data_IF_594444900834
#
_entry.id   IF_594444900834
#
_cell.length_a   1.000
_cell.length_b   1.000
_cell.length_c   1.000
_cell.angle_alpha   90.00
_cell.angle_beta   90.00
_cell.angle_gamma   90.00
#
_symmetry.space_group_name_H-M   'P 1'
#
loop_
_entity.id
_entity.type
_entity.pdbx_description
1 polymer ?
#
# COMPACT_ATOMS: atom_id res chain seq x y z
N UNK A 1 14.65 -11.62 5.47
CA UNK A 1 14.22 -12.70 5.96
C UNK A 1 12.51 -13.24 6.75
N UNK A 2 12.19 -14.47 6.78
CA UNK A 2 10.67 -14.47 7.24
C UNK A 2 11.08 -15.50 8.62
N UNK A 3 10.83 -15.03 9.92
CA UNK A 3 10.38 -15.85 10.96
C UNK A 3 9.26 -15.61 11.59
N UNK A 4 8.79 -16.60 11.37
CA UNK A 4 7.16 -17.04 11.74
C UNK A 4 6.05 -16.00 10.76
N UNK A 5 4.69 -15.13 11.29
CA UNK A 5 4.40 -14.19 10.62
C UNK A 5 5.08 -12.93 10.73
N UNK A 6 6.06 -12.63 10.82
CA UNK A 6 7.06 -11.26 11.01
C UNK A 6 7.65 -11.74 10.00
N UNK A 7 8.72 -10.51 9.59
CA UNK A 7 9.19 -10.43 8.32
C UNK A 7 10.67 -8.84 9.36
N UNK A 8 11.53 -9.40 8.39
CA UNK A 8 12.71 -8.87 9.47
C UNK A 8 13.80 -8.19 8.20
N UNK A 9 14.19 -7.11 8.06
CA UNK A 9 14.71 -5.98 7.14
C UNK A 9 15.94 -5.00 7.69
N UNK A 10 17.41 -5.32 7.00
CA UNK A 10 18.21 -4.98 7.30
C UNK A 10 19.02 -3.52 6.21
N UNK A 11 18.38 -2.53 6.67
CA UNK A 11 18.88 -1.09 5.68
C UNK A 11 20.39 -0.25 6.40
N UNK A 12 21.32 -0.31 5.65
CA UNK A 12 22.26 0.34 5.84
C UNK A 12 21.54 2.14 6.29
N UNK A 13 22.25 3.09 6.65
CA UNK A 13 22.13 4.54 6.50
C UNK A 13 23.02 5.02 5.87
N UNK A 14 23.04 6.15 5.07
CA UNK A 14 23.46 6.86 4.04
C UNK A 14 24.44 7.92 4.68
N UNK A 15 23.43 8.31 6.11
CA UNK A 15 24.46 9.64 6.89
C UNK A 15 25.59 8.93 8.06
N UNK A 16 25.53 8.05 7.74
CA UNK A 16 26.30 7.26 8.84
C UNK A 16 26.73 5.95 8.98
N UNK A 17 27.70 5.11 9.15
CA UNK A 17 28.03 3.84 9.17
C UNK A 17 27.05 3.24 9.93
N UNK A 18 25.86 2.82 9.66
CA UNK A 18 24.70 2.42 10.84
C UNK A 18 24.36 1.83 10.06
N UNK A 19 23.58 0.58 10.50
CA UNK A 19 22.33 -0.37 10.36
C UNK A 19 21.38 -0.06 10.98
N UNK A 20 20.04 -0.05 10.25
CA UNK A 20 18.44 -0.16 10.50
C UNK A 20 18.28 -1.16 10.78
N UNK A 21 17.99 -2.41 11.75
CA UNK A 21 17.23 -3.09 11.58
C UNK A 21 15.90 -3.43 12.44
N UNK A 22 15.18 -3.77 11.04
CA UNK A 22 13.16 -2.77 11.02
C UNK A 22 12.83 -4.63 11.39
N UNK A 23 11.94 -4.99 11.89
CA UNK A 23 11.12 -5.84 12.04
C UNK A 23 9.26 -5.09 11.85
N UNK A 24 8.86 -5.86 10.80
CA UNK A 24 8.01 -5.81 10.06
C UNK A 24 6.51 -7.08 10.18
N UNK A 25 5.69 -5.89 11.00
CA UNK A 25 4.43 -7.26 11.80
C UNK A 25 3.53 -7.02 10.80
N UNK A 26 2.88 -8.35 11.22
CA UNK A 26 1.91 -8.94 10.03
C UNK A 26 0.61 -7.76 10.50
N UNK A 27 0.41 -7.39 11.80
CA UNK A 27 -0.19 -6.98 12.08
C UNK A 27 -0.42 -5.03 11.46
N UNK A 28 0.43 -5.08 10.71
CA UNK A 28 0.75 -3.72 9.86
C UNK A 28 1.77 -2.70 10.68
N UNK A 29 2.61 -2.85 11.07
CA UNK A 29 3.43 -2.31 11.89
C UNK A 29 4.92 -2.67 11.69
N UNK A 30 5.71 -1.57 11.29
CA UNK A 30 6.92 -1.67 11.32
C UNK A 30 7.36 -0.68 12.33
N UNK A 31 8.84 -1.21 13.24
CA UNK A 31 9.71 -1.22 14.45
C UNK A 31 11.03 -1.48 14.57
N UNK A 32 11.94 -0.87 14.56
CA UNK A 32 13.26 -1.32 14.90
C UNK A 32 14.49 -0.78 15.28
N UNK A 33 15.58 -0.67 15.21
CA UNK A 33 16.45 -0.03 16.30
C UNK A 33 18.05 0.29 14.78
N UNK A 34 18.98 0.99 15.36
CA UNK A 34 19.49 1.37 15.03
C UNK A 34 21.40 0.79 15.61
N UNK A 35 21.73 0.28 14.83
CA UNK A 35 23.22 -0.25 15.01
C UNK A 35 24.40 0.24 14.50
N UNK A 36 25.23 0.69 15.53
CA UNK A 36 26.63 1.40 14.76
C UNK A 36 26.98 -0.02 14.69
N UNK A 37 27.63 -0.02 12.82
CA UNK A 37 28.37 -1.04 12.31
C UNK A 37 30.03 -1.36 12.70
N UNK A 38 30.94 -0.61 13.38
CA UNK A 38 32.31 -0.23 13.96
C UNK A 38 31.90 -1.00 15.03
N UNK A 39 30.99 -0.61 15.66
CA UNK A 39 31.19 -1.63 17.09
C UNK A 39 30.13 -2.32 17.54
N UNK A 40 29.33 -2.40 16.53
CA UNK A 40 28.21 -3.70 17.13
C UNK A 40 26.76 -3.40 17.75
N UNK A 41 27.07 -2.36 18.26
CA UNK A 41 26.09 -1.50 19.76
C UNK A 41 24.80 -0.98 19.04
N UNK A 42 24.17 -0.76 19.57
CA UNK A 42 22.90 -0.45 19.36
C UNK A 42 22.85 1.39 19.60
N UNK A 43 22.33 1.97 18.72
CA UNK A 43 22.52 3.98 18.63
C UNK A 43 21.25 3.77 19.59
N UNK A 44 21.61 4.29 20.94
CA UNK A 44 20.35 4.52 22.09
C UNK A 44 20.14 5.59 22.06
N UNK A 45 20.69 7.19 21.28
CA UNK A 45 20.54 8.09 20.99
C UNK A 45 19.00 7.96 19.94
N UNK A 46 18.64 7.20 19.65
CA UNK A 46 17.44 7.17 18.39
C UNK A 46 16.06 7.52 19.63
N UNK A 47 16.05 7.03 20.63
CA UNK A 47 14.95 6.98 22.04
C UNK A 47 14.82 7.82 22.32
N UNK A 48 15.97 8.98 22.31
CA UNK A 48 15.57 10.13 23.17
C UNK A 48 15.17 11.24 22.26
N UNK A 49 13.91 11.89 22.88
CA UNK A 49 13.48 12.90 22.51
C UNK A 49 14.03 14.48 22.52
N UNK A 50 14.70 14.77 23.44
CA UNK A 50 15.36 15.49 23.29
C UNK A 50 16.64 15.92 22.81
N UNK A 51 16.94 14.88 22.29
CA UNK A 51 18.50 15.45 21.88
C UNK A 51 18.27 15.98 20.69
N UNK A 52 19.01 17.08 20.67
CA UNK A 52 19.10 18.32 19.96
C UNK A 52 20.50 18.09 18.90
N UNK A 53 21.43 17.65 19.21
CA UNK A 53 22.76 17.05 18.43
C UNK A 53 22.40 16.95 16.95
N UNK A 54 22.96 17.65 16.02
CA UNK A 54 22.87 17.69 14.70
C UNK A 54 22.96 16.50 13.78
N UNK A 55 24.13 15.65 14.45
CA UNK A 55 24.12 14.39 13.89
C UNK A 55 22.98 13.52 14.47
N UNK A 56 22.42 13.40 15.48
CA UNK A 56 21.46 12.64 15.87
C UNK A 56 19.95 12.74 15.54
N UNK A 57 19.83 13.96 14.71
CA UNK A 57 19.01 14.52 14.44
C UNK A 57 18.77 13.98 12.76
N UNK A 58 19.89 14.04 12.44
CA UNK A 58 20.05 13.27 10.78
C UNK A 58 19.95 12.04 11.01
N UNK A 59 20.57 10.83 11.93
CA UNK A 59 20.03 9.88 11.95
C UNK A 59 18.64 9.01 12.41
N UNK A 60 18.30 10.13 12.80
CA UNK A 60 16.48 10.05 13.11
C UNK A 60 15.80 10.18 12.41
N UNK A 61 16.11 11.80 11.32
CA UNK A 61 15.36 11.92 10.19
C UNK A 61 15.57 10.74 9.38
N UNK A 62 16.44 10.06 8.79
CA UNK A 62 16.87 8.87 7.70
C UNK A 62 16.11 8.11 8.57
N UNK A 63 16.24 7.68 9.64
CA UNK A 63 15.29 5.95 10.34
C UNK A 63 13.99 6.22 10.06
N UNK A 64 13.28 7.72 10.32
CA UNK A 64 12.24 8.24 10.52
C UNK A 64 11.62 8.06 8.43
N UNK A 65 12.12 8.22 7.60
CA UNK A 65 11.89 7.97 6.31
C UNK A 65 12.16 6.40 6.00
N UNK A 66 13.06 5.76 6.20
CA UNK A 66 12.98 4.20 6.04
C UNK A 66 11.97 3.70 6.54
N UNK A 67 11.33 3.74 7.36
CA UNK A 67 10.15 3.30 8.20
C UNK A 67 8.80 3.47 7.53
N UNK A 68 8.56 5.23 7.06
CA UNK A 68 7.75 5.60 6.71
C UNK A 68 7.57 5.07 4.70
N UNK A 69 8.64 4.58 4.47
CA UNK A 69 8.56 3.70 3.11
C UNK A 69 8.54 2.81 2.87
N UNK A 70 9.12 1.83 4.17
CA UNK A 70 8.12 0.21 4.54
C UNK A 70 6.72 0.33 4.84
N UNK A 71 6.77 1.34 5.48
CA UNK A 71 4.91 1.77 5.87
C UNK A 71 4.00 1.88 4.82
N UNK A 72 4.73 2.77 3.71
CA UNK A 72 3.98 2.57 2.10
C UNK A 72 3.84 1.05 1.66
N UNK A 73 4.98 0.85 1.34
CA UNK A 73 5.00 -0.27 0.36
C UNK A 73 4.47 -1.30 1.08
N UNK A 74 4.33 -1.84 2.50
CA UNK A 74 3.71 -2.90 3.27
C UNK A 74 2.41 -2.91 3.18
N UNK A 75 1.89 -1.56 3.80
CA UNK A 75 0.71 -1.59 4.82
C UNK A 75 -0.18 -1.18 3.60
N UNK A 76 -0.02 -0.55 2.26
CA UNK A 76 -0.96 0.48 1.22
C UNK A 76 -2.40 -0.29 1.46
N UNK A 77 -2.14 -1.77 1.46
CA UNK A 77 -3.95 -1.92 1.60
C UNK A 77 -4.85 -2.05 2.83
N UNK A 78 -4.20 -2.13 4.09
CA UNK A 78 -4.48 -1.74 5.65
C UNK A 78 -4.50 0.00 5.37
N UNK A 79 -3.93 0.34 4.87
CA UNK A 79 -4.54 2.31 4.66
C UNK A 79 -5.67 2.45 4.11
N UNK A 80 -5.46 2.18 2.63
CA UNK A 80 -6.59 2.15 1.77
C UNK A 80 -8.11 1.78 2.40
N UNK A 81 -8.46 0.51 3.10
CA UNK A 81 -9.34 -0.14 4.01
C UNK A 81 -9.10 1.02 5.10
N UNK A 82 -8.57 1.43 5.82
CA UNK A 82 -8.83 2.26 7.21
C UNK A 82 -9.51 3.39 6.62
N UNK A 83 -8.95 3.91 5.41
CA UNK A 83 -9.73 5.41 4.47
C UNK A 83 -11.02 5.53 4.29
N UNK A 84 -10.97 4.29 3.64
CA UNK A 84 -12.39 3.40 3.55
C UNK A 84 -13.28 3.81 4.21
N UNK A 85 -13.39 3.04 5.48
CA UNK A 85 -13.94 2.89 7.18
C UNK A 85 -14.17 4.44 7.01
N UNK A 86 -13.43 5.22 7.18
CA UNK A 86 -13.17 6.66 8.09
C UNK A 86 -14.51 7.15 6.77
N UNK A 87 -14.39 7.42 5.42
CA UNK A 87 -14.95 8.17 4.92
C UNK A 87 -16.13 7.61 4.97
N UNK A 88 -17.02 6.30 4.63
CA UNK A 88 -17.90 5.91 4.57
C UNK A 88 -18.44 4.80 5.28
N UNK A 89 -17.81 4.51 6.69
CA UNK A 89 -18.04 3.65 7.70
C UNK A 89 -18.59 2.10 6.91
N UNK A 90 -17.85 2.14 5.49
CA UNK A 90 -17.61 1.09 4.38
C UNK A 90 -16.82 -0.26 5.23
N UNK A 91 -17.23 -1.23 5.62
CA UNK A 91 -16.72 -2.44 5.87
C UNK A 91 -16.25 -3.48 4.71
N UNK A 92 -15.29 -4.14 4.38
CA UNK A 92 -15.02 -4.91 3.06
C UNK A 92 -15.34 -6.49 3.73
N UNK A 93 -16.15 -7.12 2.23
CA UNK A 93 -16.97 -8.46 2.44
C UNK A 93 -15.76 -8.96 1.66
N UNK A 94 -15.20 -10.36 2.38
CA UNK A 94 -14.10 -11.16 1.72
C UNK A 94 -14.85 -12.30 1.05
N UNK A 95 -15.58 -12.82 0.02
CA UNK A 95 -16.42 -13.65 -0.83
C UNK A 95 -15.72 -14.64 -1.70
N UNK A 96 -14.44 -14.61 -0.87
CA UNK A 96 -13.49 -15.61 -2.11
C UNK A 96 -12.66 -16.35 -0.97
N UNK A 97 -13.18 -17.25 -1.06
CA UNK A 97 -12.67 -18.69 -0.10
C UNK A 97 -11.28 -19.41 -0.28
N UNK A 98 -10.66 -19.09 -1.80
CA UNK A 98 -9.55 -19.43 -2.10
C UNK A 98 -8.39 -17.92 -2.21
N UNK A 99 -8.79 -16.83 -2.14
CA UNK A 99 -8.43 -15.77 -2.36
C UNK A 99 -8.54 -14.44 -0.62
N UNK A 100 -8.50 -15.25 0.28
CA UNK A 100 -9.18 -14.78 1.62
C UNK A 100 -9.03 -13.39 1.71
N UNK A 101 -7.57 -12.68 1.40
CA UNK A 101 -7.05 -11.28 1.32
C UNK A 101 -7.95 -10.30 0.54
N UNK A 102 -8.36 -10.71 -0.76
CA UNK A 102 -9.28 -9.96 -1.61
C UNK A 102 -10.26 -9.10 -0.68
N UNK A 103 -10.10 -8.21 -0.85
CA UNK A 103 -11.30 -6.83 -0.05
C UNK A 103 -12.56 -6.28 -1.11
N UNK A 104 -13.48 -7.01 -1.36
CA UNK A 104 -14.93 -6.39 -1.75
C UNK A 104 -15.20 -5.00 -1.59
N UNK A 105 -15.28 -4.14 -1.27
CA UNK A 105 -16.17 -2.91 -1.23
C UNK A 105 -17.16 -2.66 -1.80
N UNK A 106 -18.62 -3.07 -1.07
CA UNK A 106 -20.15 -2.52 -2.10
C UNK A 106 -20.89 -1.74 -1.49
N UNK A 107 -21.27 -0.97 -2.25
CA UNK A 107 -22.60 0.09 -1.84
C UNK A 107 -23.56 -0.44 -0.72
N UNK A 108 -23.74 -0.12 0.27
CA UNK A 108 -24.72 -0.36 1.71
C UNK A 108 -26.10 -0.47 0.98
N UNK A 109 -26.39 0.66 0.07
CA UNK A 109 -27.83 0.36 -0.31
C UNK A 109 -28.29 -0.32 -1.39
N UNK A 110 -27.35 -1.18 -2.38
CA UNK A 110 -28.11 -1.59 -3.30
C UNK A 110 -27.03 -2.52 -3.60
N UNK A 111 -26.15 -2.90 -2.73
CA UNK A 111 -24.74 -4.00 -2.74
C UNK A 111 -23.69 -4.27 -4.31
N UNK A 112 -23.95 -3.16 -5.16
CA UNK A 112 -23.32 -3.12 -6.16
C UNK A 112 -21.63 -2.72 -5.58
N UNK A 113 -20.56 -3.62 -6.18
CA UNK A 113 -19.35 -3.29 -6.24
C UNK A 113 -18.90 -2.15 -6.68
N UNK A 114 -18.16 -1.41 -5.75
CA UNK A 114 -17.29 -0.74 -6.15
C UNK A 114 -16.06 -0.02 -6.01
N UNK A 115 -15.43 -1.27 -5.25
CA UNK A 115 -13.75 -1.18 -4.65
C UNK A 115 -13.60 -2.71 -4.92
N UNK A 116 -12.58 -3.72 -5.43
CA UNK A 116 -12.35 -4.80 -4.87
C UNK A 116 -10.14 -4.45 -4.90
N UNK A 117 -10.12 -4.68 -3.52
CA UNK A 117 -9.11 -4.51 -3.33
C UNK A 117 -8.17 -5.50 -3.00
N UNK A 118 -6.88 -6.05 -3.42
CA UNK A 118 -6.29 -7.37 -3.95
C UNK A 118 -4.74 -7.35 -3.79
N UNK A 119 -3.67 -8.03 -4.00
CA UNK A 119 -2.88 -8.34 -4.35
C UNK A 119 -2.91 -9.30 -5.57
N UNK A 120 -1.79 -8.52 -6.84
CA UNK A 120 -1.44 -9.34 -7.88
C UNK A 120 -0.45 -9.18 -7.81
N UNK A 121 0.37 -10.65 -8.80
CA UNK A 121 1.61 -10.31 -9.38
C UNK A 121 1.77 -9.49 -11.11
N UNK A 122 2.48 -8.63 -10.48
CA UNK A 122 2.78 -7.71 -11.65
C UNK A 122 2.43 -7.85 -13.04
N UNK A 123 3.38 -9.26 -13.33
CA UNK A 123 3.27 -9.91 -14.08
C UNK A 123 1.98 -9.89 -14.93
N UNK A 124 1.16 -10.26 -14.12
CA UNK A 124 -0.02 -10.37 -14.84
C UNK A 124 -0.73 -8.84 -15.33
N UNK A 125 -0.36 -8.18 -14.74
CA UNK A 125 -1.36 -6.45 -15.23
C UNK A 125 -0.37 -6.21 -16.67
N UNK A 126 1.27 -6.46 -16.30
CA UNK A 126 1.95 -5.83 -17.61
C UNK A 126 1.79 -7.00 -18.65
N UNK A 127 1.74 -7.80 -18.84
CA UNK A 127 1.97 -8.98 -19.29
C UNK A 127 3.39 -9.62 -19.49
N UNK A 128 4.16 -9.23 -18.59
CA UNK A 128 5.43 -10.12 -18.18
C UNK A 128 5.47 -10.85 -17.55
N UNK A 129 5.40 -12.09 -17.81
CA UNK A 129 5.03 -13.37 -17.00
C UNK A 129 6.57 -13.31 -15.90
N UNK A 130 7.48 -13.31 -16.19
CA UNK A 130 8.94 -13.13 -15.53
C UNK A 130 8.89 -12.08 -14.38
N UNK A 131 7.97 -11.13 -13.84
CA UNK A 131 7.53 -10.26 -13.24
C UNK A 131 6.42 -10.84 -11.88
N UNK A 132 7.29 -11.72 -10.95
CA UNK A 132 6.58 -12.59 -9.59
C UNK A 132 6.22 -11.06 -8.70
N UNK A 133 6.83 -9.92 -8.79
CA UNK A 133 6.30 -9.25 -7.38
C UNK A 133 5.22 -8.59 -7.33
N UNK A 134 4.63 -8.98 -6.11
CA UNK A 134 3.27 -8.84 -5.97
C UNK A 134 3.33 -7.15 -5.82
N UNK A 135 1.84 -7.16 -5.93
CA UNK A 135 1.42 -5.39 -5.97
C UNK A 135 0.24 -5.50 -5.56
N UNK A 136 -0.03 -3.99 -4.61
CA UNK A 136 -1.51 -3.78 -4.30
C UNK A 136 -1.78 -2.74 -5.12
N UNK A 137 -3.87 -3.97 -5.60
CA UNK A 137 -4.26 -3.19 -6.59
C UNK A 137 -5.37 -2.69 -6.41
N UNK A 138 -5.96 -2.14 -6.47
CA UNK A 138 -7.48 -1.49 -6.38
C UNK A 138 -8.25 -1.86 -7.56
N UNK A 139 -9.34 -2.41 -8.17
CA UNK A 139 -10.25 -2.79 -8.97
C UNK A 139 -11.30 -1.23 -8.52
N UNK A 140 -11.39 -0.30 -9.62
CA UNK A 140 -12.16 0.55 -9.62
C UNK A 140 -13.72 0.58 -10.42
N UNK A 141 -14.71 1.24 -10.39
CA UNK A 141 -15.36 1.20 -11.76
C UNK A 141 -15.97 2.68 -12.46
N UNK A 142 -15.37 2.80 -13.11
CA UNK A 142 -15.32 4.34 -13.76
C UNK A 142 -16.41 4.18 -15.12
N UNK A 143 -16.53 5.50 -15.50
CA UNK A 143 -17.59 5.91 -16.59
C UNK A 143 -16.14 5.41 -17.84
N UNK A 144 -17.07 4.51 -18.91
CA UNK A 144 -16.38 4.12 -19.73
C UNK A 144 -15.18 4.91 -20.81
N UNK A 145 -15.80 6.46 -20.76
CA UNK A 145 -14.80 7.49 -21.64
C UNK A 145 -13.87 7.47 -21.02
N UNK A 146 -14.10 7.83 -19.07
CA UNK A 146 -12.69 7.73 -18.87
C UNK A 146 -11.45 7.31 -19.10
N UNK A 147 -11.33 5.81 -19.50
CA UNK A 147 -10.83 4.47 -19.28
C UNK A 147 -9.29 4.77 -20.36
N UNK A 148 -10.02 5.19 -21.58
CA UNK A 148 -8.84 5.47 -22.24
C UNK A 148 -7.31 6.21 -22.23
N UNK A 149 -8.01 7.25 -21.36
CA UNK A 149 -7.14 8.37 -21.11
C UNK A 149 -6.34 7.97 -19.40
N UNK A 150 -6.77 7.14 -18.86
CA UNK A 150 -6.06 6.32 -17.69
C UNK A 150 -5.27 5.63 -17.77
N UNK A 151 -5.57 4.34 -18.86
CA UNK A 151 -5.01 3.23 -19.51
C UNK A 151 -3.86 3.68 -20.00
N UNK A 152 -3.42 4.98 -20.76
CA UNK A 152 -2.14 6.15 -21.00
C UNK A 152 -1.32 5.98 -19.70
N UNK A 153 -1.58 6.27 -18.61
CA UNK A 153 -0.53 6.24 -17.20
C UNK A 153 -0.22 4.91 -17.02
N UNK A 154 0.82 5.26 -16.31
CA UNK A 154 1.67 3.63 -15.74
C UNK A 154 1.15 2.85 -14.72
N UNK A 155 0.16 3.66 -14.00
CA UNK A 155 -0.15 3.66 -12.49
C UNK A 155 -1.55 2.19 -12.70
N UNK A 156 -2.22 2.67 -14.05
CA UNK A 156 -3.54 1.80 -14.42
C UNK A 156 -3.27 0.87 -15.78
N UNK A 157 -3.99 -0.20 -15.08
CA UNK A 157 -4.14 -1.12 -16.33
C UNK A 157 -5.83 -1.75 -16.39
N UNK A 158 -6.06 -2.71 -17.48
CA UNK A 158 -7.21 -2.92 -17.69
C UNK A 158 -8.06 -3.67 -16.39
N UNK A 159 -9.26 -3.64 -16.27
CA UNK A 159 -9.89 -4.94 -14.63
C UNK A 159 -8.94 -5.70 -14.60
N UNK A 160 -8.28 -6.37 -13.72
CA UNK A 160 -7.80 -7.58 -13.48
C UNK A 160 -8.96 -8.68 -13.03
N UNK A 161 -9.36 -9.43 -13.35
CA UNK A 161 -10.85 -10.20 -13.61
C UNK A 161 -11.83 -9.53 -13.33
N UNK A 162 -12.46 -8.32 -14.23
CA UNK A 162 -13.09 -7.73 -14.25
C UNK A 162 -13.87 -7.40 -15.48
N UNK A 163 -15.15 -6.70 -15.85
CA UNK A 163 -15.25 -6.20 -17.08
C UNK A 163 -14.55 -5.13 -17.35
N UNK A 164 -14.04 -5.06 -18.37
CA UNK A 164 -13.04 -3.77 -18.90
C UNK A 164 -13.68 -3.05 -19.32
N UNK A 165 -14.98 -2.59 -19.51
CA UNK A 165 -15.98 -1.90 -19.94
C UNK A 165 -15.78 -0.50 -19.15
N UNK A 166 -15.79 -0.99 -17.94
CA UNK A 166 -16.57 -0.37 -16.38
C UNK A 166 -15.43 0.00 -15.53
N UNK A 167 -14.62 -1.06 -16.07
CA UNK A 167 -13.28 -1.02 -14.85
C UNK A 167 -11.97 -1.04 -14.97
N UNK A 168 -11.55 -0.53 -14.18
CA UNK A 168 -9.79 -0.13 -14.19
C UNK A 168 -9.23 -0.93 -12.63
N UNK A 169 -8.17 -1.47 -13.00
CA UNK A 169 -6.89 -1.97 -12.30
C UNK A 169 -6.25 -0.45 -11.76
N UNK A 170 -6.00 0.19 -10.65
CA UNK A 170 -4.66 1.19 -9.90
C UNK A 170 -4.25 0.43 -9.21
N UNK A 171 -2.85 -0.08 -9.87
CA UNK A 171 -1.21 0.15 -9.29
C UNK A 171 -1.08 0.90 -8.08
N UNK A 172 -1.55 0.22 -6.77
CA UNK A 172 -1.63 1.14 -5.64
C UNK A 172 0.06 1.02 -5.34
N UNK A 173 0.97 1.47 -6.07
CA UNK A 173 2.60 2.07 -5.29
C UNK A 173 2.95 3.67 -4.56
N UNK A 174 3.77 3.58 -4.29
CA UNK A 174 3.87 5.32 -3.58
C UNK A 174 4.31 5.65 -4.77
N UNK A 175 3.99 5.91 -5.96
CA UNK A 175 4.07 7.19 -7.30
C UNK A 175 2.92 7.59 -7.13
N UNK A 176 1.47 6.69 -7.25
CA UNK A 176 0.60 7.20 -7.20
C UNK A 176 -0.33 7.90 -5.58
N UNK A 177 -0.29 8.98 -5.35
CA UNK A 177 -0.65 9.23 -4.08
C UNK A 177 -1.91 8.93 -3.92
N UNK A 178 -2.17 8.44 -2.14
CA UNK A 178 -3.59 8.13 -2.02
C UNK A 178 -4.74 8.67 -2.29
N UNK A 179 -4.46 10.07 -2.53
CA UNK A 179 -5.53 10.74 -2.45
C UNK A 179 -6.17 10.88 -4.13
N UNK A 180 -5.32 11.02 -4.72
CA UNK A 180 -6.21 10.36 -6.43
C UNK A 180 -6.31 8.82 -6.44
N UNK A 181 -6.27 7.90 -5.93
CA UNK A 181 -6.53 6.51 -5.55
C UNK A 181 -8.30 7.00 -4.99
N UNK A 182 -8.23 7.82 -3.54
CA UNK A 182 -9.14 7.55 -3.13
C UNK A 182 -10.13 8.37 -3.66
N UNK A 183 -9.67 9.78 -4.56
CA UNK A 183 -10.81 10.31 -5.42
C UNK A 183 -11.41 9.45 -6.22
N UNK A 184 -10.78 8.40 -6.50
CA UNK A 184 -11.30 7.68 -7.94
C UNK A 184 -12.16 7.10 -7.34
N UNK A 185 -11.96 6.36 -6.01
CA UNK A 185 -12.85 5.33 -5.36
C UNK A 185 -14.02 6.14 -4.82
N UNK A 186 -14.37 7.45 -4.58
CA UNK A 186 -15.31 8.52 -4.29
C UNK A 186 -16.30 8.20 -5.43
N UNK A 187 -15.48 8.09 -6.67
CA UNK A 187 -16.34 8.50 -8.12
C UNK A 187 -16.56 6.91 -8.31
N UNK A 188 -16.04 5.90 -7.90
CA UNK A 188 -16.37 4.46 -8.27
C UNK A 188 -17.67 4.21 -7.45
N UNK A 189 -17.89 4.62 -6.62
CA UNK A 189 -19.10 4.45 -5.43
C UNK A 189 -20.04 5.47 -5.54
N UNK A 190 -19.59 6.91 -6.09
CA UNK A 190 -20.62 7.10 -6.85
C UNK A 190 -21.67 7.07 -8.28
N UNK A 191 -20.75 6.05 -9.10
CA UNK A 191 -21.04 5.53 -9.99
C UNK A 191 -22.36 4.63 -9.49
N UNK A 192 -21.74 4.14 -8.61
CA UNK A 192 -22.96 2.93 -8.31
C UNK A 192 -24.63 3.35 -7.85
N UNK A 193 -24.72 4.63 -7.36
CA UNK A 193 -25.53 4.95 -6.79
C UNK A 193 -26.46 5.68 -7.91
N UNK A 194 -25.61 5.57 -9.49
CA UNK A 194 -26.64 5.84 -10.84
C UNK A 194 -27.71 4.67 -10.60
N UNK A 195 -29.15 5.08 -10.85
CA UNK A 195 -30.18 4.42 -11.43
C UNK A 195 -29.58 4.44 -12.97
N UNK A 196 -29.80 2.92 -13.18
CA UNK A 196 -30.17 2.86 -15.09
C UNK A 196 -31.49 3.39 -15.34
#
# INVERSE_FOLDING_TARGET
MKNGDDYYLEVPLKSANFLAKIRILSAGKASGNVYDLDTGEEYLLLRVESNTGSFSAVVKAEYRTILQDIAGKCFVKARIKDEIKARYGDEPDFPFKKLPDYAVFRNPQNRKWYGLLMAVLLGKLTGDEKDQQEAAVLNLKLAEEKLPALLKKADFSPAYHMNKQNWLSVLLNNDLPDEEALAMLDESRAFTERKK
#
